data_IF_873443816834
#
_entry.id   IF_873443816834
#
_cell.length_a   1.000
_cell.length_b   1.000
_cell.length_c   1.000
_cell.angle_alpha   90.00
_cell.angle_beta   90.00
_cell.angle_gamma   90.00
#
_symmetry.space_group_name_H-M   'P 1'
#
loop_
_entity.id
_entity.type
_entity.pdbx_description
1 polymer ?
#
# COMPACT_ATOMS: atom_id res chain seq x y z
N UNK A 1 -41.90 -21.98 16.15
CA UNK A 1 -42.48 -23.32 17.11
C UNK A 1 -40.83 -23.76 17.28
N UNK A 2 -40.06 -22.67 18.84
CA UNK A 2 -38.73 -22.74 19.11
C UNK A 2 -39.10 -24.78 19.81
N UNK A 3 -37.34 -25.20 19.96
CA UNK A 3 -37.97 -26.22 20.97
C UNK A 3 -37.14 -25.93 22.36
N UNK A 4 -38.09 -25.76 23.50
CA UNK A 4 -37.50 -26.34 24.88
C UNK A 4 -36.63 -26.98 25.37
N UNK A 5 -35.23 -26.18 25.44
CA UNK A 5 -34.51 -26.68 26.43
C UNK A 5 -34.68 -27.66 27.78
N UNK A 6 -35.17 -29.15 27.49
CA UNK A 6 -34.55 -29.36 29.61
C UNK A 6 -33.26 -29.49 29.76
N UNK A 7 -34.07 -28.71 30.79
CA UNK A 7 -32.77 -28.68 32.14
C UNK A 7 -32.93 -29.99 33.03
N UNK A 8 -31.60 -30.57 32.59
CA UNK A 8 -31.40 -32.15 33.87
C UNK A 8 -30.93 -31.50 34.83
N UNK A 9 -31.45 -31.25 36.10
CA UNK A 9 -30.78 -31.13 37.72
C UNK A 9 -30.79 -32.59 38.08
N UNK A 10 -29.28 -32.89 38.06
CA UNK A 10 -28.46 -33.99 38.72
C UNK A 10 -28.12 -33.08 40.28
N UNK A 11 -28.80 -34.01 41.48
CA UNK A 11 -28.48 -33.90 42.53
C UNK A 11 -27.78 -35.22 43.15
N UNK A 12 -26.39 -34.93 43.60
CA UNK A 12 -25.98 -35.74 44.21
C UNK A 12 -25.66 -35.30 45.81
N UNK A 13 -26.59 -36.16 46.08
CA UNK A 13 -26.51 -36.17 48.12
C UNK A 13 -25.82 -37.39 48.82
N UNK A 14 -24.44 -36.24 48.91
CA UNK A 14 -23.70 -37.59 49.74
C UNK A 14 -24.04 -37.37 51.76
N UNK A 15 -24.91 -38.53 51.92
CA UNK A 15 -24.98 -38.88 53.36
C UNK A 15 -23.60 -39.41 54.47
N UNK A 16 -23.28 -38.79 55.15
CA UNK A 16 -22.21 -39.27 56.29
C UNK A 16 -23.05 -39.57 57.26
N UNK A 17 -22.90 -40.95 57.85
CA UNK A 17 -23.35 -41.64 59.11
C UNK A 17 -22.72 -40.85 60.13
N UNK A 18 -23.53 -40.48 60.88
CA UNK A 18 -23.22 -40.37 62.70
C UNK A 18 -23.53 -39.07 63.27
N UNK A 19 -24.36 -39.70 63.97
CA UNK A 19 -24.63 -38.13 65.28
C UNK A 19 -25.25 -36.84 65.04
N UNK A 20 -26.74 -37.10 65.52
CA UNK A 20 -27.68 -35.67 65.63
C UNK A 20 -27.56 -34.80 66.84
N UNK A 21 -27.30 -33.69 66.33
CA UNK A 21 -27.54 -32.58 67.59
C UNK A 21 -28.36 -31.68 67.01
N UNK A 22 -29.96 -31.87 67.85
CA UNK A 22 -31.03 -30.90 67.41
C UNK A 22 -31.16 -29.03 67.34
N UNK A 23 -30.07 -29.09 66.88
CA UNK A 23 -29.81 -27.81 67.24
C UNK A 23 -29.56 -26.60 65.92
N UNK A 24 -29.58 -27.32 64.68
CA UNK A 24 -28.89 -26.27 63.69
C UNK A 24 -29.66 -26.30 62.59
N UNK A 25 -30.18 -25.33 62.83
CA UNK A 25 -30.73 -24.68 61.34
C UNK A 25 -29.93 -24.72 59.63
N UNK A 26 -29.67 -25.34 58.71
CA UNK A 26 -28.92 -25.96 57.88
C UNK A 26 -29.81 -24.86 56.71
N UNK A 27 -29.06 -23.65 56.80
CA UNK A 27 -29.64 -22.61 55.83
C UNK A 27 -28.95 -23.30 54.05
N UNK A 28 -29.93 -23.67 53.44
CA UNK A 28 -29.47 -24.54 52.33
C UNK A 28 -29.64 -23.38 50.90
N UNK A 29 -28.02 -22.62 50.74
CA UNK A 29 -28.16 -22.24 49.32
C UNK A 29 -27.80 -22.91 48.76
N UNK A 30 -28.89 -22.66 47.44
CA UNK A 30 -28.51 -23.23 46.48
C UNK A 30 -27.80 -22.07 45.38
N UNK A 31 -26.84 -22.54 45.23
CA UNK A 31 -25.20 -22.19 44.19
C UNK A 31 -26.02 -22.63 42.64
N UNK A 32 -26.90 -21.93 42.07
CA UNK A 32 -26.76 -22.48 41.02
C UNK A 32 -26.14 -21.96 39.99
N UNK A 33 -24.51 -22.95 39.76
CA UNK A 33 -23.71 -22.11 38.70
C UNK A 33 -24.42 -22.33 37.57
N UNK A 34 -24.32 -21.29 36.94
CA UNK A 34 -25.09 -21.26 35.75
C UNK A 34 -23.32 -21.34 34.92
N UNK A 35 -23.61 -22.19 33.81
CA UNK A 35 -22.29 -22.22 32.72
C UNK A 35 -22.07 -20.68 32.57
N UNK A 36 -20.69 -20.29 32.53
CA UNK A 36 -20.68 -18.84 31.65
C UNK A 36 -21.50 -18.72 30.18
N UNK A 37 -21.82 -18.26 29.80
CA UNK A 37 -22.38 -17.79 28.51
C UNK A 37 -22.07 -17.10 28.27
N UNK A 38 -20.97 -18.46 27.49
CA UNK A 38 -19.91 -17.41 26.37
C UNK A 38 -20.76 -16.67 24.89
N UNK A 39 -20.44 -15.40 24.90
CA UNK A 39 -21.69 -14.90 24.31
C UNK A 39 -20.46 -15.37 22.89
N UNK A 40 -21.49 -16.11 21.79
CA UNK A 40 -21.56 -16.22 20.32
C UNK A 40 -20.67 -15.46 19.79
N UNK A 41 -19.45 -15.15 19.33
CA UNK A 41 -19.22 -13.95 18.80
C UNK A 41 -20.51 -13.46 17.56
N UNK A 42 -21.05 -12.54 17.41
CA UNK A 42 -22.21 -12.10 16.63
C UNK A 42 -21.44 -12.10 15.75
N UNK A 43 -22.30 -12.64 14.58
CA UNK A 43 -21.66 -12.94 13.24
C UNK A 43 -21.66 -11.56 12.81
N UNK A 44 -20.85 -10.30 12.47
CA UNK A 44 -21.06 -9.19 12.32
C UNK A 44 -20.83 -9.31 10.65
N UNK A 45 -22.05 -9.90 9.89
CA UNK A 45 -22.56 -9.36 8.50
C UNK A 45 -22.67 -7.99 8.26
N UNK A 46 -21.82 -7.18 8.49
CA UNK A 46 -22.24 -5.49 8.01
C UNK A 46 -21.95 -6.03 6.29
N UNK A 47 -22.86 -5.46 6.22
CA UNK A 47 -22.55 -4.67 4.57
C UNK A 47 -21.26 -3.96 4.12
N UNK A 48 -20.80 -4.41 2.94
CA UNK A 48 -19.76 -3.68 2.26
C UNK A 48 -20.10 -2.23 2.55
N UNK A 49 -19.51 -1.76 3.34
CA UNK A 49 -19.30 0.08 2.94
C UNK A 49 -18.54 0.77 2.74
N UNK A 50 -17.76 1.84 2.34
CA UNK A 50 -16.88 2.30 1.77
C UNK A 50 -16.12 3.09 3.54
N UNK A 51 -14.92 2.93 3.19
CA UNK A 51 -13.95 3.43 4.34
C UNK A 51 -12.71 4.24 4.03
N UNK A 52 -12.09 4.52 5.08
CA UNK A 52 -11.09 5.38 4.78
C UNK A 52 -10.06 4.28 4.81
N UNK A 53 -8.52 4.79 3.71
CA UNK A 53 -7.87 3.57 2.78
C UNK A 53 -7.09 3.03 4.32
N UNK A 54 -6.56 1.51 4.63
CA UNK A 54 -5.79 0.97 5.16
C UNK A 54 -4.26 0.88 4.92
N UNK A 55 -4.26 1.25 3.55
CA UNK A 55 -3.36 1.46 2.50
C UNK A 55 -2.83 2.35 1.83
N UNK A 56 -2.19 2.89 1.80
CA UNK A 56 -2.18 4.21 1.04
C UNK A 56 -0.08 3.79 0.25
N UNK A 57 -0.38 3.55 -1.37
CA UNK A 57 0.76 3.95 -1.68
C UNK A 57 1.34 5.11 -2.55
N UNK A 58 1.97 5.70 -1.85
CA UNK A 58 2.39 7.02 -1.56
C UNK A 58 3.25 7.51 -2.92
N UNK A 59 3.62 6.72 -3.64
CA UNK A 59 4.78 7.06 -4.73
C UNK A 59 5.75 5.94 -5.19
N UNK A 60 6.54 6.03 -5.56
CA UNK A 60 6.92 7.39 -6.39
C UNK A 60 6.26 7.11 -7.91
N UNK A 61 6.08 8.41 -8.13
CA UNK A 61 5.38 8.60 -9.24
C UNK A 61 6.48 8.46 -10.49
N UNK A 62 6.28 7.19 -11.48
CA UNK A 62 7.20 6.61 -12.50
C UNK A 62 7.51 5.52 -12.18
N UNK A 63 8.00 5.29 -10.14
CA UNK A 63 8.54 4.01 -10.10
C UNK A 63 7.53 2.70 -10.22
N UNK A 64 6.67 2.46 -10.63
CA UNK A 64 5.77 1.62 -10.57
C UNK A 64 4.57 1.10 -9.76
N UNK A 65 3.67 2.42 -9.24
CA UNK A 65 2.35 2.50 -8.62
C UNK A 65 1.56 2.23 -9.08
N UNK A 66 1.47 1.88 -10.47
CA UNK A 66 0.33 1.08 -10.73
C UNK A 66 0.38 -0.52 -11.01
N UNK A 67 1.37 -0.71 -11.42
CA UNK A 67 1.70 -2.41 -11.56
C UNK A 67 1.54 -3.33 -9.94
N UNK A 68 2.01 -1.85 -8.72
CA UNK A 68 2.03 -2.48 -7.72
C UNK A 68 0.76 -2.90 -7.53
N UNK A 69 -0.31 -1.85 -7.22
CA UNK A 69 -1.62 -1.82 -7.32
C UNK A 69 -2.64 -2.84 -7.63
N UNK A 70 -2.11 -3.14 -9.35
CA UNK A 70 -2.53 -4.00 -9.83
C UNK A 70 -2.42 -5.56 -9.56
N UNK A 71 -1.53 -6.12 -9.27
CA UNK A 71 -0.54 -7.20 -8.60
C UNK A 71 -1.39 -7.16 -6.94
N UNK A 72 -1.50 -6.30 -6.04
CA UNK A 72 -2.35 -6.59 -5.22
C UNK A 72 -3.87 -6.70 -5.07
N UNK A 73 -4.21 -6.23 -6.34
CA UNK A 73 -5.59 -6.42 -6.14
C UNK A 73 -5.95 -8.09 -6.68
N UNK A 74 -4.96 -9.01 -7.32
CA UNK A 74 -4.73 -10.01 -7.35
C UNK A 74 -5.17 -11.19 -5.82
N UNK A 75 -4.87 -10.30 -4.81
CA UNK A 75 -5.26 -10.72 -3.73
C UNK A 75 -6.67 -10.72 -3.54
N UNK A 76 -7.53 -11.42 -2.76
CA UNK A 76 -9.17 -11.53 -2.93
C UNK A 76 -9.58 -10.89 -1.51
N UNK A 77 -8.87 -10.22 -0.14
CA UNK A 77 -8.92 -9.65 0.26
C UNK A 77 -8.50 -7.76 -0.02
N UNK A 78 -8.11 -7.65 -0.95
CA UNK A 78 -7.44 -6.18 -1.56
C UNK A 78 -8.88 -5.57 -2.29
N UNK A 79 -9.05 -4.55 -2.00
CA UNK A 79 -10.61 -3.58 -2.43
C UNK A 79 -9.41 -2.06 -2.95
N UNK A 80 -9.57 -1.96 -4.26
CA UNK A 80 -8.44 -0.86 -4.47
C UNK A 80 -9.45 -0.01 -5.29
N UNK A 81 -9.27 1.61 -4.70
CA UNK A 81 -9.56 2.70 -5.49
C UNK A 81 -9.76 2.98 -6.80
N UNK A 82 -10.52 3.08 -7.56
CA UNK A 82 -10.57 2.91 -9.36
C UNK A 82 -9.53 3.64 -9.82
N UNK A 83 -9.33 5.13 -9.18
CA UNK A 83 -8.68 6.53 -9.57
C UNK A 83 -7.60 7.15 -8.39
N UNK A 84 -6.57 7.71 -9.06
CA UNK A 84 -6.07 8.62 -7.77
C UNK A 84 -6.82 9.70 -7.74
N UNK A 85 -6.89 9.87 -5.86
CA UNK A 85 -7.96 11.00 -5.72
C UNK A 85 -7.41 12.17 -5.11
N UNK A 86 -5.92 11.86 -4.96
CA UNK A 86 -5.35 13.36 -4.85
C UNK A 86 -6.02 13.84 -3.54
N UNK A 87 -6.73 13.00 -2.45
CA UNK A 87 -6.79 14.01 -1.05
C UNK A 87 -5.98 14.85 -0.61
N UNK A 88 -4.46 13.99 -0.43
CA UNK A 88 -3.88 15.07 0.42
C UNK A 88 -2.75 16.30 0.03
N UNK A 89 -2.92 15.93 -1.22
CA UNK A 89 -2.14 17.05 -2.34
C UNK A 89 -2.76 18.01 -2.97
N UNK A 90 -3.87 17.91 -3.13
CA UNK A 90 -4.76 19.07 -3.41
C UNK A 90 -5.74 19.56 -2.29
N UNK A 91 -5.52 20.56 -2.14
CA UNK A 91 -6.20 21.72 -1.20
C UNK A 91 -7.71 21.55 -1.22
N UNK A 92 -7.63 21.58 -2.30
CA UNK A 92 -9.46 21.29 -2.67
C UNK A 92 -10.16 20.29 -2.51
N UNK A 93 -9.27 19.16 -2.36
CA UNK A 93 -10.11 17.97 -2.00
C UNK A 93 -9.77 18.05 -0.78
N UNK A 94 -8.70 18.10 -0.13
CA UNK A 94 -8.84 18.12 1.18
C UNK A 94 -9.82 18.87 2.02
N UNK A 95 -10.10 20.10 1.83
CA UNK A 95 -11.17 20.74 2.27
C UNK A 95 -12.51 20.35 2.55
N UNK A 96 -12.48 18.99 0.95
CA UNK A 96 -14.02 18.33 1.58
C UNK A 96 -14.15 17.54 2.48
N UNK A 97 -13.11 17.21 3.40
CA UNK A 97 -12.98 16.10 4.66
C UNK A 97 -12.86 15.07 4.33
N UNK A 98 -12.89 13.99 5.67
CA UNK A 98 -12.41 12.52 5.66
C UNK A 98 -13.82 12.04 4.94
N UNK A 99 -15.22 12.17 5.19
CA UNK A 99 -16.18 11.33 4.69
C UNK A 99 -16.19 11.40 3.38
N UNK A 100 -16.01 12.71 2.43
CA UNK A 100 -15.46 12.58 1.30
C UNK A 100 -14.51 11.30 0.51
N UNK A 101 -13.24 12.01 1.40
CA UNK A 101 -12.27 10.91 1.19
C UNK A 101 -13.05 9.55 1.10
N UNK A 102 -13.43 9.11 2.47
CA UNK A 102 -14.01 7.41 2.13
C UNK A 102 -14.60 7.02 1.66
N UNK A 103 -15.57 7.93 0.92
CA UNK A 103 -16.67 7.93 -0.02
C UNK A 103 -16.23 7.60 -1.45
N UNK A 104 -14.73 8.16 -2.12
CA UNK A 104 -14.13 7.61 -2.91
C UNK A 104 -13.12 6.19 -2.83
N UNK A 105 -13.35 5.27 -1.56
CA UNK A 105 -12.82 4.27 -1.48
C UNK A 105 -14.00 3.16 -2.29
N UNK A 106 -13.21 2.19 -2.68
CA UNK A 106 -14.29 0.80 -2.75
C UNK A 106 -15.12 0.57 -1.11
N UNK A 107 -15.93 -0.17 -1.55
CA UNK A 107 -16.74 -0.96 -0.17
C UNK A 107 -16.00 -2.11 0.40
N UNK A 108 -15.62 -1.93 1.47
CA UNK A 108 -15.20 -3.21 1.94
C UNK A 108 -15.35 -4.06 3.30
N UNK A 109 -15.43 -5.95 2.99
CA UNK A 109 -16.23 -6.12 4.03
C UNK A 109 -15.21 -6.33 5.23
N UNK A 110 -15.32 -6.39 6.39
CA UNK A 110 -14.68 -6.74 7.98
C UNK A 110 -13.48 -7.72 7.06
N UNK A 111 -12.16 -7.84 7.30
CA UNK A 111 -10.85 -8.38 6.86
C UNK A 111 -10.73 -8.01 5.60
N UNK A 112 -11.22 -7.30 4.63
CA UNK A 112 -10.76 -6.95 3.65
C UNK A 112 -9.66 -5.11 4.20
N UNK A 113 -8.63 -4.97 3.09
CA UNK A 113 -8.35 -3.92 2.87
C UNK A 113 -8.62 -3.01 1.58
N UNK A 114 -8.55 -1.94 2.21
CA UNK A 114 -8.74 -0.55 0.70
C UNK A 114 -7.87 -0.21 0.87
N UNK A 115 -7.32 -0.10 -0.55
CA UNK A 115 -5.66 0.37 -0.96
C UNK A 115 -6.01 1.45 -2.14
N UNK A 116 -5.30 2.85 -1.22
CA UNK A 116 -5.68 4.18 -2.56
C UNK A 116 -4.03 4.26 -3.16
N UNK A 117 -3.95 4.78 -3.90
CA UNK A 117 -2.39 4.96 -4.59
C UNK A 117 -2.77 6.19 -5.53
N UNK A 118 -2.09 7.45 -5.21
CA UNK A 118 -1.79 8.57 -5.62
C UNK A 118 0.13 9.10 -5.44
N UNK A 119 0.71 8.55 -6.04
CA UNK A 119 2.05 8.72 -6.69
C UNK A 119 2.52 9.62 -6.32
N UNK A 120 1.81 11.35 -6.56
CA UNK A 120 2.18 12.67 -6.26
C UNK A 120 2.64 12.85 -4.71
N UNK A 121 1.86 12.09 -3.71
CA UNK A 121 2.03 11.84 -2.38
C UNK A 121 3.65 12.13 -1.92
N UNK A 122 4.50 11.39 -2.16
CA UNK A 122 5.50 11.27 -1.74
C UNK A 122 6.72 12.17 -1.67
N UNK A 123 6.62 13.18 -3.02
CA UNK A 123 7.15 14.42 -3.17
C UNK A 123 6.43 15.70 -2.49
N UNK A 124 5.57 15.58 -1.99
CA UNK A 124 4.86 16.79 -1.54
C UNK A 124 4.85 16.80 0.04
N UNK A 125 5.28 17.61 0.62
CA UNK A 125 5.77 18.35 1.93
C UNK A 125 4.43 18.28 2.92
N UNK A 126 3.36 18.35 2.82
CA UNK A 126 2.25 18.20 3.54
C UNK A 126 1.47 17.13 3.43
N UNK A 127 1.51 16.70 2.94
CA UNK A 127 1.03 14.85 2.52
C UNK A 127 1.04 13.86 4.26
N UNK A 128 2.70 13.91 4.41
CA UNK A 128 3.21 12.73 5.61
C UNK A 128 1.99 13.46 6.98
N UNK A 129 1.64 15.03 7.10
CA UNK A 129 0.68 15.40 8.02
C UNK A 129 -0.20 15.58 7.99
N UNK A 130 -0.84 15.36 6.73
CA UNK A 130 -2.27 14.91 6.47
C UNK A 130 -2.99 13.76 6.89
N UNK A 131 -1.92 13.06 5.71
CA UNK A 131 -2.41 11.51 6.76
C UNK A 131 -2.20 10.95 7.91
N UNK A 132 -1.63 11.23 8.44
CA UNK A 132 -0.89 11.60 10.07
C UNK A 132 -2.40 11.92 10.78
N UNK A 133 -2.88 12.90 10.27
CA UNK A 133 -4.07 13.35 11.21
C UNK A 133 -5.46 12.66 10.35
N UNK A 134 -5.63 12.21 9.23
CA UNK A 134 -6.55 12.15 8.65
C UNK A 134 -6.98 10.35 8.87
N UNK A 135 -5.47 9.75 8.73
CA UNK A 135 -5.62 7.89 8.42
C UNK A 135 -4.14 7.40 9.37
N UNK A 136 -4.13 7.97 10.54
CA UNK A 136 -3.12 7.72 11.66
C UNK A 136 -2.53 5.89 11.52
N UNK A 137 -3.29 5.22 11.39
CA UNK A 137 -3.29 3.85 11.36
C UNK A 137 -2.66 3.09 9.55
N UNK A 138 -2.86 3.75 9.00
CA UNK A 138 -2.43 3.91 7.46
C UNK A 138 -1.43 3.25 7.19
N UNK A 139 -1.26 1.92 7.04
CA UNK A 139 0.09 0.92 6.11
C UNK A 139 0.30 1.75 4.96
N UNK A 140 1.83 2.24 4.85
CA UNK A 140 2.31 3.10 3.77
C UNK A 140 2.75 1.76 2.67
N UNK A 141 3.04 2.10 1.89
CA UNK A 141 3.65 1.76 0.66
C UNK A 141 4.29 2.52 -0.44
N UNK A 142 5.75 2.27 -0.71
CA UNK A 142 6.49 3.00 -1.22
C UNK A 142 7.06 2.21 -2.34
N UNK A 143 7.23 2.46 -3.41
CA UNK A 143 7.75 1.81 -5.11
C UNK A 143 8.53 2.64 -5.26
N UNK A 144 10.01 2.25 -5.67
CA UNK A 144 11.26 3.21 -6.05
C UNK A 144 11.72 2.67 -7.04
N UNK A 145 12.42 3.32 -8.12
CA UNK A 145 13.11 3.16 -9.00
C UNK A 145 14.81 3.75 -9.15
N UNK A 146 15.63 3.02 -10.04
CA UNK A 146 16.85 3.63 -10.16
C UNK A 146 16.09 5.63 -10.79
N UNK A 147 16.82 5.91 -10.03
CA UNK A 147 16.27 7.66 -10.20
C UNK A 147 16.42 8.02 -11.77
N UNK A 148 17.56 7.50 -12.55
CA UNK A 148 18.14 8.07 -13.65
C UNK A 148 16.50 8.05 -14.85
N UNK A 149 16.77 6.30 -14.92
CA UNK A 149 15.31 5.60 -15.44
C UNK A 149 13.83 6.16 -14.96
N UNK A 150 13.73 6.03 -13.63
CA UNK A 150 12.81 6.98 -13.24
C UNK A 150 12.20 8.43 -14.05
N UNK A 151 13.35 9.44 -13.82
CA UNK A 151 13.82 10.19 -14.67
C UNK A 151 13.14 10.73 -15.91
N UNK A 152 13.84 9.16 -17.15
CA UNK A 152 13.81 9.60 -18.18
C UNK A 152 11.86 9.09 -18.62
N UNK A 153 11.43 7.99 -17.17
CA UNK A 153 10.21 7.61 -17.55
C UNK A 153 8.94 8.85 -17.38
N UNK A 154 9.28 9.92 -16.26
CA UNK A 154 8.62 10.80 -15.96
C UNK A 154 8.92 11.96 -17.53
N UNK A 155 9.88 12.07 -18.26
CA UNK A 155 10.08 13.19 -19.40
C UNK A 155 9.36 12.49 -20.52
N UNK A 156 9.19 11.36 -20.63
CA UNK A 156 8.76 10.02 -21.73
C UNK A 156 6.88 10.49 -21.63
N UNK A 157 6.58 10.48 -20.09
CA UNK A 157 5.29 10.52 -20.05
C UNK A 157 5.14 12.18 -20.54
N UNK A 158 5.81 12.70 -19.77
CA UNK A 158 5.04 14.12 -19.58
C UNK A 158 5.38 15.30 -21.85
N UNK A 159 6.29 14.05 -21.94
CA UNK A 159 6.32 14.42 -23.56
C UNK A 159 4.93 14.24 -24.41
N UNK A 160 4.86 12.78 -24.13
CA UNK A 160 3.62 12.14 -24.73
C UNK A 160 2.09 12.77 -24.38
N UNK A 161 1.99 13.25 -23.21
CA UNK A 161 0.69 13.83 -22.95
C UNK A 161 0.90 15.64 -23.25
N UNK A 162 1.71 16.17 -24.00
CA UNK A 162 2.17 17.34 -24.61
C UNK A 162 1.77 17.29 -26.12
N UNK A 163 2.18 16.00 -26.15
CA UNK A 163 1.89 15.72 -27.81
C UNK A 163 0.46 15.51 -28.03
N UNK A 164 -0.49 14.46 -27.09
CA UNK A 164 -1.59 13.99 -27.49
C UNK A 164 -2.63 15.57 -26.59
N UNK A 165 -1.94 16.56 -26.42
CA UNK A 165 -2.58 17.83 -26.35
C UNK A 165 -2.07 18.47 -27.27
N UNK A 166 -1.60 18.52 -28.13
CA UNK A 166 -1.02 19.46 -29.36
C UNK A 166 0.26 20.92 -28.39
N UNK A 167 0.51 20.08 -27.25
CA UNK A 167 1.21 21.48 -26.90
C UNK A 167 3.01 21.57 -26.78
N UNK A 168 3.23 22.69 -26.85
CA UNK A 168 4.92 22.53 -27.38
C UNK A 168 5.84 21.47 -26.49
N UNK A 169 6.69 21.28 -27.46
CA UNK A 169 7.57 20.41 -26.33
C UNK A 169 8.83 20.55 -26.73
N UNK A 170 9.78 20.20 -25.77
CA UNK A 170 11.38 20.34 -25.42
C UNK A 170 11.69 19.26 -25.19
N UNK A 171 13.35 19.39 -25.80
CA UNK A 171 14.05 17.59 -25.75
C UNK A 171 14.33 17.71 -24.54
N UNK A 172 14.84 16.38 -23.98
CA UNK A 172 15.19 16.13 -22.52
C UNK A 172 16.76 17.21 -22.47
N UNK A 173 17.61 17.10 -23.17
CA UNK A 173 18.75 18.04 -23.15
C UNK A 173 18.30 19.26 -22.89
N UNK A 174 17.53 19.89 -23.99
CA UNK A 174 16.68 21.52 -23.21
C UNK A 174 16.46 21.15 -21.70
N UNK A 175 15.73 20.34 -21.09
CA UNK A 175 15.11 20.40 -19.66
C UNK A 175 16.14 20.33 -18.75
N UNK A 176 16.92 19.31 -18.82
CA UNK A 176 18.17 18.96 -18.35
C UNK A 176 19.52 19.65 -17.77
N UNK A 177 19.74 20.23 -18.82
CA UNK A 177 21.17 21.34 -19.30
C UNK A 177 20.63 23.00 -19.22
N UNK A 178 21.85 23.50 -18.44
CA UNK A 178 22.09 24.94 -18.23
C UNK A 178 23.16 25.01 -18.44
N UNK A 179 23.94 25.37 -19.22
CA UNK A 179 25.26 26.22 -19.27
C UNK A 179 26.15 24.87 -19.22
N UNK A 180 25.53 23.92 -19.80
CA UNK A 180 26.91 22.73 -19.49
C UNK A 180 26.20 21.66 -18.44
N UNK A 181 26.03 22.39 -17.58
CA UNK A 181 25.47 22.03 -16.14
C UNK A 181 24.30 21.14 -16.06
N UNK A 182 23.80 20.23 -14.96
CA UNK A 182 22.35 19.66 -14.82
C UNK A 182 21.92 20.88 -14.02
N UNK A 183 20.77 21.13 -14.96
CA UNK A 183 19.83 22.22 -14.53
C UNK A 183 18.89 21.08 -13.25
N UNK A 184 19.20 21.93 -12.01
CA UNK A 184 18.75 21.91 -10.74
C UNK A 184 17.26 21.90 -10.19
N UNK A 185 16.77 22.93 -10.97
CA UNK A 185 15.26 23.52 -11.35
C UNK A 185 14.32 22.22 -11.87
N UNK A 186 15.00 21.66 -12.79
CA UNK A 186 14.07 20.20 -13.13
C UNK A 186 13.42 19.61 -12.49
N UNK A 187 11.93 20.07 -12.28
CA UNK A 187 11.12 19.26 -11.78
C UNK A 187 11.47 16.96 -11.38
N UNK A 188 11.69 17.16 -12.58
CA UNK A 188 11.83 15.47 -12.62
C UNK A 188 13.41 14.79 -12.01
N UNK A 189 13.97 15.72 -11.91
CA UNK A 189 15.21 15.65 -11.11
C UNK A 189 14.81 15.61 -9.82
N UNK A 190 14.65 16.54 -9.12
CA UNK A 190 14.02 17.09 -7.57
C UNK A 190 13.17 16.31 -7.05
N UNK A 191 12.84 15.08 -7.85
CA UNK A 191 11.59 14.16 -7.39
C UNK A 191 12.41 12.77 -7.21
N UNK A 192 13.19 12.56 -8.09
CA UNK A 192 14.39 11.42 -7.87
C UNK A 192 15.62 12.19 -6.31
N UNK A 193 15.44 12.78 -5.83
CA UNK A 193 16.07 13.17 -4.65
C UNK A 193 15.19 12.62 -3.48
N UNK A 194 15.23 11.04 -3.54
CA UNK A 194 14.21 10.37 -2.57
C UNK A 194 14.73 10.17 -1.36
N UNK A 195 16.18 10.52 -0.83
CA UNK A 195 16.60 10.63 0.67
C UNK A 195 15.49 11.97 1.25
N UNK A 196 15.70 13.40 0.30
CA UNK A 196 14.95 14.66 0.92
C UNK A 196 13.36 14.07 1.56
N UNK A 197 12.81 13.59 0.25
CA UNK A 197 11.73 13.07 0.66
C UNK A 197 11.39 12.39 1.56
N UNK A 198 12.03 11.09 1.86
CA UNK A 198 11.76 9.98 2.87
C UNK A 198 12.16 10.68 4.30
N UNK A 199 13.44 11.31 3.98
CA UNK A 199 13.51 12.11 5.81
C UNK A 199 12.63 12.60 5.96
N UNK A 200 11.46 13.50 4.74
CA UNK A 200 10.47 14.13 6.04
C UNK A 200 9.51 13.06 5.89
N UNK A 201 9.18 12.16 5.45
CA UNK A 201 8.33 11.19 5.95
C UNK A 201 8.30 10.13 6.86
N UNK A 202 9.90 10.01 7.19
CA UNK A 202 10.33 9.64 8.31
C UNK A 202 10.41 10.08 9.70
N UNK A 203 9.88 11.63 9.72
CA UNK A 203 9.79 12.69 10.66
C UNK A 203 8.62 12.82 11.20
N UNK A 204 7.49 12.04 10.41
CA UNK A 204 6.13 11.99 11.00
C UNK A 204 5.48 10.52 11.19
N UNK A 205 6.31 9.44 10.41
CA UNK A 205 5.82 8.27 10.26
C UNK A 205 7.07 7.14 10.66
N UNK A 206 6.71 6.48 11.61
CA UNK A 206 7.72 5.14 12.13
C UNK A 206 8.21 4.00 10.59
N UNK A 207 9.14 3.63 10.67
CA UNK A 207 9.78 3.11 9.58
C UNK A 207 8.58 1.75 9.51
N UNK A 208 8.32 1.52 10.86
CA UNK A 208 7.59 0.00 10.42
C UNK A 208 6.03 0.23 10.06
N UNK A 209 5.99 1.67 10.07
CA UNK A 209 4.01 1.83 8.68
C UNK A 209 4.62 2.05 7.49
N UNK A 210 6.15 2.04 7.35
CA UNK A 210 6.53 1.80 5.82
C UNK A 210 6.74 0.81 4.99
N UNK A 211 6.31 0.33 4.02
CA UNK A 211 7.41 -0.82 3.29
C UNK A 211 7.85 0.15 2.13
N UNK A 212 9.12 -0.32 1.58
CA UNK A 212 9.60 -0.12 0.25
C UNK A 212 9.96 -1.07 -0.45
N UNK A 213 9.21 -1.15 -1.67
CA UNK A 213 8.98 -2.05 -2.98
C UNK A 213 10.30 -1.87 -4.06
N UNK A 214 11.03 -2.45 -3.87
CA UNK A 214 12.05 -2.51 -5.12
C UNK A 214 11.28 -2.63 -6.74
N UNK A 215 10.97 -1.57 -7.18
CA UNK A 215 10.64 -1.08 -8.33
C UNK A 215 11.23 -2.17 -9.72
N UNK A 216 12.52 -1.89 -9.87
CA UNK A 216 13.42 -2.52 -10.88
C UNK A 216 13.51 -4.65 -10.84
N UNK A 217 13.26 -4.89 -9.59
CA UNK A 217 13.11 -6.12 -8.96
C UNK A 217 11.94 -6.51 -9.16
N UNK A 218 10.89 -5.97 -9.04
CA UNK A 218 9.71 -5.69 -9.02
C UNK A 218 9.19 -6.08 -10.64
N UNK A 219 9.95 -5.37 -11.81
CA UNK A 219 9.61 -5.41 -13.12
C UNK A 219 10.65 -6.67 -13.54
N UNK A 220 11.43 -7.40 -12.95
CA UNK A 220 12.25 -8.61 -13.24
C UNK A 220 11.54 -9.76 -13.03
N UNK A 221 11.20 -9.61 -11.45
CA UNK A 221 10.55 -10.82 -11.31
C UNK A 221 10.02 -10.16 -10.07
N UNK A 222 8.02 -10.30 -10.17
CA UNK A 222 7.23 -9.81 -9.14
C UNK A 222 7.13 -10.66 -7.91
N UNK A 223 7.12 -11.88 -7.99
CA UNK A 223 6.64 -12.48 -7.05
C UNK A 223 7.44 -12.39 -5.87
N UNK A 224 8.92 -12.41 -5.34
CA UNK A 224 9.68 -11.73 -4.39
C UNK A 224 9.04 -10.78 -3.67
N UNK A 225 8.98 -9.53 -4.43
CA UNK A 225 8.38 -8.19 -3.85
C UNK A 225 7.21 -8.52 -3.26
N UNK A 226 6.14 -9.10 -4.08
CA UNK A 226 4.64 -9.37 -3.92
C UNK A 226 4.52 -10.04 -2.53
N UNK A 227 5.30 -11.42 -2.03
CA UNK A 227 5.63 -11.92 -1.13
C UNK A 227 5.66 -10.90 0.13
N UNK A 228 6.70 -10.32 0.08
CA UNK A 228 7.16 -9.23 1.28
C UNK A 228 6.30 -7.94 1.05
N UNK A 229 5.41 -7.64 0.68
CA UNK A 229 4.20 -6.62 0.62
C UNK A 229 2.78 -7.69 1.47
N UNK A 230 2.43 -8.80 0.86
CA UNK A 230 2.00 -9.64 1.72
C UNK A 230 2.35 -9.94 3.35
N UNK A 231 3.41 -9.77 3.51
CA UNK A 231 3.93 -9.89 4.36
C UNK A 231 3.38 -8.89 5.55
N UNK A 232 4.32 -7.35 5.10
CA UNK A 232 3.75 -6.00 5.64
C UNK A 232 2.41 -6.12 5.71
N UNK A 233 1.69 -6.40 4.83
CA UNK A 233 0.15 -5.95 4.92
C UNK A 233 -0.47 -7.36 6.23
N UNK A 234 0.49 -8.19 6.49
CA UNK A 234 -0.47 -9.11 7.47
C UNK A 234 -1.42 -9.83 6.11
N UNK A 235 -1.46 -10.14 4.95
CA UNK A 235 -2.31 -10.86 4.69
C UNK A 235 -1.94 -12.00 4.33
N UNK A 236 -2.27 -13.38 4.46
CA UNK A 236 -2.47 -14.79 3.91
C UNK A 236 -1.90 -14.78 2.58
N UNK A 237 -0.75 -15.52 2.61
CA UNK A 237 0.13 -15.90 1.20
C UNK A 237 -0.78 -16.10 0.37
N UNK A 238 -1.54 -15.48 -0.85
CA UNK A 238 -2.29 -15.81 -2.03
C UNK A 238 -1.91 -15.51 -3.41
N UNK A 239 -0.61 -14.53 -3.60
CA UNK A 239 -0.01 -13.93 -4.50
C UNK A 239 1.14 -15.48 -5.13
N UNK A 240 0.83 -16.01 -6.27
CA UNK A 240 1.92 -16.86 -6.62
C UNK A 240 2.19 -17.07 -7.95
N UNK A 241 3.24 -17.61 -8.63
CA UNK A 241 4.01 -17.38 -9.71
C UNK A 241 3.48 -17.89 -11.20
N UNK A 242 2.03 -18.72 -10.24
CA UNK A 242 0.79 -19.29 -11.71
C UNK A 242 -0.19 -17.43 -12.01
N UNK A 243 0.11 -16.39 -11.13
CA UNK A 243 -0.67 -15.27 -11.16
C UNK A 243 0.43 -14.04 -12.47
N UNK A 244 1.73 -14.55 -12.86
CA UNK A 244 2.04 -13.99 -13.39
C UNK A 244 3.03 -14.29 -15.04
N UNK A 245 3.00 -13.71 -16.17
CA UNK A 245 3.93 -14.39 -16.75
C UNK A 245 4.38 -13.32 -17.62
N UNK A 246 5.86 -13.33 -18.21
CA UNK A 246 6.46 -12.70 -19.17
C UNK A 246 5.76 -12.50 -20.62
N UNK A 247 5.52 -11.01 -20.43
CA UNK A 247 5.18 -10.75 -22.28
C UNK A 247 6.32 -10.08 -22.80
N UNK A 248 6.65 -11.10 -23.88
CA UNK A 248 7.84 -10.62 -24.77
C UNK A 248 8.00 -9.40 -25.78
N UNK A 249 6.66 -9.27 -26.33
CA UNK A 249 6.39 -8.19 -26.77
C UNK A 249 6.53 -6.53 -26.04
N UNK A 250 5.77 -6.98 -25.02
CA UNK A 250 6.01 -5.57 -23.81
C UNK A 250 6.97 -5.36 -23.22
N UNK A 251 7.45 -6.23 -22.76
CA UNK A 251 8.93 -6.30 -22.27
C UNK A 251 8.67 -6.29 -20.50
N UNK A 252 7.71 -6.39 -20.12
CA UNK A 252 7.51 -7.20 -18.60
C UNK A 252 6.73 -7.62 -18.60
N UNK A 253 6.54 -8.19 -17.02
CA UNK A 253 5.26 -9.05 -16.38
C UNK A 253 3.82 -9.00 -16.61
N UNK A 254 2.95 -9.87 -17.01
CA UNK A 254 1.64 -9.49 -17.17
C UNK A 254 1.00 -10.44 -16.51
N UNK A 255 -0.48 -10.37 -15.95
CA UNK A 255 -1.24 -10.59 -14.56
C UNK A 255 -1.82 -11.76 -15.27
N UNK A 256 -1.78 -12.65 -14.61
CA UNK A 256 -3.08 -13.99 -15.12
C UNK A 256 -4.27 -14.31 -13.44
N UNK A 257 -5.20 -14.54 -13.91
CA UNK A 257 -5.78 -13.98 -12.64
C UNK A 257 -7.25 -15.03 -13.06
N UNK A 258 -7.58 -16.26 -12.55
CA UNK A 258 -8.91 -17.38 -13.01
C UNK A 258 -8.95 -17.68 -14.89
N UNK A 259 -7.84 -17.81 -14.93
CA UNK A 259 -7.60 -18.02 -16.15
C UNK A 259 -7.61 -16.88 -17.24
N UNK A 260 -7.57 -15.45 -16.63
CA UNK A 260 -7.58 -14.39 -17.76
C UNK A 260 -6.26 -13.93 -17.96
N UNK A 261 -6.06 -13.44 -18.75
CA UNK A 261 -4.42 -12.91 -19.09
C UNK A 261 -4.57 -11.67 -18.95
N UNK A 262 -4.39 -10.72 -18.32
CA UNK A 262 -4.19 -8.96 -18.89
C UNK A 262 -2.83 -8.55 -18.52
N UNK A 263 -2.73 -7.05 -19.44
CA UNK A 263 -1.24 -6.64 -19.15
C UNK A 263 -1.96 -5.32 -18.77
N UNK A 264 -1.03 -4.46 -18.33
CA UNK A 264 -1.09 -3.55 -18.28
C UNK A 264 -1.04 -2.38 -19.37
N UNK A 265 -2.20 -1.37 -19.31
CA UNK A 265 -2.41 -0.65 -20.85
C UNK A 265 -1.14 -0.27 -21.57
N UNK A 266 -0.96 -0.17 -22.39
CA UNK A 266 -0.24 0.58 -23.57
C UNK A 266 0.78 1.68 -23.36
N UNK A 267 -0.10 2.67 -22.41
CA UNK A 267 1.02 3.64 -21.90
C UNK A 267 1.72 3.60 -21.30
N UNK A 268 1.85 2.04 -20.10
CA UNK A 268 3.06 1.82 -19.55
C UNK A 268 3.94 1.09 -20.23
N UNK A 269 5.64 1.33 -19.63
CA UNK A 269 6.40 0.57 -20.37
C UNK A 269 7.08 1.04 -21.95
N UNK A 270 6.80 2.57 -21.90
CA UNK A 270 7.01 3.16 -23.19
C UNK A 270 8.79 3.26 -23.11
N UNK A 271 9.48 2.73 -24.40
CA UNK A 271 10.51 3.54 -24.63
C UNK A 271 11.07 5.08 -24.26
N UNK A 272 12.06 4.79 -23.59
CA UNK A 272 12.45 5.89 -23.14
C UNK A 272 13.42 6.89 -24.45
N UNK A 273 13.53 7.71 -24.49
CA UNK A 273 14.21 8.32 -25.46
C UNK A 273 15.73 8.14 -25.46
N UNK A 274 16.81 8.23 -26.64
CA UNK A 274 18.02 8.44 -26.90
C UNK A 274 18.55 9.28 -25.94
N UNK A 275 19.24 9.02 -25.02
CA UNK A 275 20.01 10.42 -24.58
C UNK A 275 21.70 10.20 -24.77
N UNK A 276 22.43 11.00 -24.43
CA UNK A 276 23.52 11.08 -24.58
C UNK A 276 24.53 9.96 -23.52
N UNK A 277 25.09 9.46 -23.71
CA UNK A 277 26.31 9.03 -22.80
C UNK A 277 26.58 10.30 -21.57
N UNK A 278 27.24 11.02 -22.37
CA UNK A 278 27.93 12.07 -21.16
C UNK A 278 26.84 12.89 -20.01
N UNK A 279 25.32 12.91 -20.67
CA UNK A 279 23.89 12.91 -20.33
C UNK A 279 23.95 12.40 -18.98
N UNK A 280 24.01 10.77 -19.65
CA UNK A 280 23.44 9.99 -18.59
C UNK A 280 24.95 9.53 -17.20
N UNK A 281 26.15 10.05 -18.10
CA UNK A 281 27.07 9.65 -16.21
C UNK A 281 26.71 10.87 -15.72
N UNK A 282 26.89 12.33 -16.38
CA UNK A 282 26.72 13.66 -15.26
C UNK A 282 25.08 13.14 -14.22
N UNK A 283 24.11 12.35 -14.63
CA UNK A 283 23.02 11.98 -13.93
C UNK A 283 23.16 11.04 -12.89
N UNK A 284 24.52 9.64 -13.68
CA UNK A 284 24.59 8.71 -12.11
C UNK A 284 25.46 9.40 -11.75
N UNK A 285 26.74 10.08 -11.97
CA UNK A 285 27.12 11.09 -10.71
C UNK A 285 26.67 11.86 -9.86
N UNK A 286 25.60 12.19 -10.11
CA UNK A 286 25.05 13.35 -9.60
C UNK A 286 24.00 13.10 -8.29
N UNK A 287 23.60 11.18 -9.06
CA UNK A 287 22.29 10.56 -8.13
C UNK A 287 23.59 9.74 -7.00
N UNK A 288 24.46 9.71 -7.26
CA UNK A 288 25.46 8.95 -6.01
C UNK A 288 25.46 9.04 -4.63
N UNK A 289 25.56 10.04 -4.37
CA UNK A 289 25.53 10.69 -3.04
C UNK A 289 24.02 10.62 -2.78
N UNK A 290 23.36 11.25 -3.32
CA UNK A 290 21.89 11.11 -3.03
C UNK A 290 21.10 9.37 -3.19
N UNK A 291 21.85 8.68 -3.70
CA UNK A 291 21.57 7.34 -3.33
C UNK A 291 22.13 6.87 -2.22
N UNK A 292 23.15 6.80 -2.12
CA UNK A 292 24.01 6.62 -0.89
C UNK A 292 23.13 6.74 0.96
N UNK A 293 22.58 8.06 0.61
CA UNK A 293 21.93 8.70 1.70
C UNK A 293 20.72 8.04 1.61
N UNK A 294 19.92 8.19 0.54
CA UNK A 294 18.57 7.25 0.94
C UNK A 294 18.54 5.43 1.08
N UNK A 295 19.72 5.10 0.61
CA UNK A 295 19.50 3.36 1.07
C UNK A 295 19.84 3.81 2.84
N UNK A 296 20.64 4.78 3.53
CA UNK A 296 21.04 4.88 4.95
C UNK A 296 19.51 5.15 5.47
N UNK A 297 18.74 5.73 5.04
CA UNK A 297 17.46 5.79 5.54
C UNK A 297 16.45 5.12 5.75
N UNK A 298 16.62 4.35 3.97
CA UNK A 298 15.56 2.88 4.07
C UNK A 298 15.87 1.66 4.83
N UNK A 299 17.14 2.04 5.18
CA UNK A 299 17.92 0.74 6.01
C UNK A 299 18.22 -0.95 5.34
N UNK A 300 18.09 -0.44 3.41
CA UNK A 300 18.25 -1.40 2.34
C UNK A 300 18.55 -0.58 1.67
N UNK A 301 19.77 -1.70 0.68
CA UNK A 301 20.39 -1.05 -0.77
C UNK A 301 19.80 -1.74 -1.37
N UNK A 302 19.70 -1.06 -2.99
CA UNK A 302 19.23 -1.15 -4.20
C UNK A 302 20.49 -1.54 -5.25
N UNK A 303 19.96 -2.03 -6.36
CA UNK A 303 20.83 -2.60 -6.99
C UNK A 303 20.78 -1.47 -8.29
N UNK A 304 20.96 -0.12 -7.88
CA UNK A 304 21.04 1.11 -8.45
C UNK A 304 22.62 1.34 -8.87
N UNK A 305 22.65 2.41 -9.86
CA UNK A 305 24.18 2.94 -10.65
C UNK A 305 24.53 3.71 -9.85
#
# INVERSE_FOLDING_TARGET
MEPIGRCVCVCAVRIKSGEVDPMAAVIFALLCVFPPVVPRPASVTSDPSPRLPDVIIIGVRKGGTRALLEMLKLHSQVMAAQSEVHFFDWDSHYQRGADWYASQMPSARPGQLTVEKTPAYFSSRRVPERIRQTTPEAKLLLIVREPTERLLSDYTQVFHNRLEKHKPQQTLETLLMRDGELNLDYKALNRSLYHEHLRHWLSVFPRSRMHLVDGDALIRDPLPEMKKVEEFLQLEPQINADNFYFNQTKGFHCLRQRGRERCLHASKGRKHPNVAPEILNKLYEYFREPNQKFFQLAGQTFDWK
#
